data_IF_126074966695
#
_entry.id   IF_126074966695
#
_cell.length_a   1.000
_cell.length_b   1.000
_cell.length_c   1.000
_cell.angle_alpha   90.00
_cell.angle_beta   90.00
_cell.angle_gamma   90.00
#
_symmetry.space_group_name_H-M   'P 1'
#
loop_
_entity.id
_entity.type
_entity.pdbx_description
1 polymer ?
#
# COMPACT_ATOMS: atom_id res chain seq x y z
N UNK A 1 22.46 -15.76 -19.46
CA UNK A 1 21.95 -14.46 -19.92
C UNK A 1 20.67 -13.69 -19.57
N UNK A 2 19.65 -14.57 -19.72
CA UNK A 2 17.93 -14.67 -19.54
C UNK A 2 18.10 -13.96 -17.94
N UNK A 3 18.08 -14.62 -16.65
CA UNK A 3 18.24 -13.96 -15.58
C UNK A 3 19.35 -12.98 -15.30
N UNK A 4 20.41 -12.47 -15.96
CA UNK A 4 21.39 -11.48 -15.50
C UNK A 4 20.55 -10.34 -16.19
N UNK A 5 20.00 -10.31 -17.41
CA UNK A 5 19.00 -9.35 -17.75
C UNK A 5 18.02 -9.06 -16.73
N UNK A 6 17.36 -10.02 -16.54
CA UNK A 6 16.23 -9.42 -15.95
C UNK A 6 16.46 -9.04 -14.26
N UNK A 7 17.75 -9.47 -13.53
CA UNK A 7 18.01 -9.14 -12.79
C UNK A 7 18.87 -7.44 -12.93
N UNK A 8 19.43 -7.57 -13.83
CA UNK A 8 19.65 -5.91 -14.20
C UNK A 8 18.74 -5.37 -14.45
N UNK A 9 17.79 -5.88 -15.27
CA UNK A 9 16.58 -4.68 -15.60
C UNK A 9 15.58 -4.48 -14.18
N UNK A 10 15.50 -5.09 -13.52
CA UNK A 10 14.94 -4.67 -11.55
C UNK A 10 15.85 -4.30 -11.34
N UNK A 11 16.55 -3.86 -11.16
CA UNK A 11 18.26 -3.13 -10.17
C UNK A 11 17.77 -1.77 -11.15
N UNK A 12 18.06 -1.57 -11.94
CA UNK A 12 17.97 -0.28 -12.78
C UNK A 12 16.59 0.13 -12.49
N UNK A 13 15.73 -0.80 -12.89
CA UNK A 13 13.91 0.19 -12.73
C UNK A 13 13.97 0.16 -11.36
N UNK A 14 14.53 -0.30 -9.97
CA UNK A 14 14.68 0.07 -8.96
C UNK A 14 15.61 0.84 -8.66
N UNK A 15 16.49 1.04 -8.93
CA UNK A 15 17.49 2.26 -8.68
C UNK A 15 16.25 3.83 -9.46
N UNK A 16 16.31 3.65 -10.77
CA UNK A 16 14.99 4.62 -11.25
C UNK A 16 13.91 5.34 -9.87
N UNK A 17 13.23 4.15 -9.55
CA UNK A 17 12.60 4.61 -8.53
C UNK A 17 12.82 5.50 -7.23
N UNK A 18 14.67 4.70 -6.96
CA UNK A 18 14.66 5.15 -5.79
C UNK A 18 15.74 7.27 -6.00
N UNK A 19 15.54 7.29 -7.38
CA UNK A 19 15.79 8.88 -8.00
C UNK A 19 14.72 9.36 -7.82
N UNK A 20 13.70 8.59 -8.02
CA UNK A 20 12.94 9.53 -8.30
C UNK A 20 11.90 10.30 -6.79
N UNK A 21 12.11 8.95 -5.73
CA UNK A 21 11.61 9.34 -4.95
C UNK A 21 12.28 10.25 -4.10
N UNK A 22 14.06 10.20 -4.08
CA UNK A 22 15.34 11.10 -3.43
C UNK A 22 14.50 12.95 -3.88
N UNK A 23 14.06 12.70 -5.14
CA UNK A 23 13.80 14.22 -6.33
C UNK A 23 12.76 14.99 -5.20
N UNK A 24 11.78 13.67 -5.20
CA UNK A 24 10.40 13.92 -4.07
C UNK A 24 10.67 14.31 -3.25
N UNK A 25 11.55 14.01 -2.26
CA UNK A 25 12.15 14.39 -1.06
C UNK A 25 12.94 15.52 -0.95
N UNK A 26 13.69 16.20 -1.92
CA UNK A 26 14.44 16.73 -2.03
C UNK A 26 13.58 18.05 -2.16
N UNK A 27 12.80 18.07 -2.85
CA UNK A 27 11.76 18.91 -3.56
C UNK A 27 10.62 19.36 -2.53
N UNK A 28 10.46 18.41 -1.61
CA UNK A 28 9.74 18.39 0.02
C UNK A 28 10.60 19.13 0.88
N UNK A 29 11.84 19.04 0.65
CA UNK A 29 12.88 19.36 1.97
C UNK A 29 12.36 18.44 3.07
N UNK A 30 12.40 17.19 2.94
CA UNK A 30 12.52 15.99 3.48
C UNK A 30 13.58 15.04 4.23
N UNK A 31 13.81 14.60 5.39
CA UNK A 31 14.87 14.26 5.82
C UNK A 31 14.66 13.03 6.38
N UNK A 32 15.39 11.94 6.38
CA UNK A 32 16.73 11.74 5.90
C UNK A 32 16.22 11.19 3.79
N UNK A 33 16.90 12.18 3.30
CA UNK A 33 17.04 11.69 2.45
C UNK A 33 17.81 11.24 0.58
N UNK A 34 19.69 11.09 1.59
CA UNK A 34 20.57 10.90 1.14
C UNK A 34 20.56 8.88 0.89
N UNK A 35 19.91 8.60 2.03
CA UNK A 35 19.94 7.06 1.84
C UNK A 35 18.79 6.56 0.40
N UNK A 36 18.40 7.46 -0.80
CA UNK A 36 17.54 7.47 -1.61
C UNK A 36 18.47 7.58 -2.88
N UNK A 37 19.22 8.60 -2.29
CA UNK A 37 20.37 8.86 -3.50
C UNK A 37 21.47 7.18 -3.96
N UNK A 38 21.94 7.26 -2.62
CA UNK A 38 23.08 6.27 -2.32
C UNK A 38 22.17 5.08 -3.14
N UNK A 39 21.06 4.40 -2.62
CA UNK A 39 20.09 3.49 -2.99
C UNK A 39 19.92 3.29 -4.39
N UNK A 40 19.79 4.70 -5.24
CA UNK A 40 19.68 4.89 -6.85
C UNK A 40 21.01 4.61 -7.03
N UNK A 41 22.12 5.40 -7.23
CA UNK A 41 23.38 5.18 -7.62
C UNK A 41 24.09 3.69 -7.37
N UNK A 42 23.97 3.11 -6.35
CA UNK A 42 23.94 1.29 -6.12
C UNK A 42 23.38 0.62 -7.16
N UNK A 43 22.05 0.89 -7.00
CA UNK A 43 21.00 -0.20 -8.32
C UNK A 43 21.42 0.26 -9.52
N UNK A 44 21.39 1.88 -10.26
CA UNK A 44 21.30 1.73 -11.57
C UNK A 44 22.78 1.85 -11.62
N UNK A 45 23.84 1.48 -10.71
CA UNK A 45 25.47 0.83 -10.96
C UNK A 45 25.49 -0.42 -11.13
N UNK A 46 24.97 -1.55 -10.15
CA UNK A 46 24.87 -2.78 -10.76
C UNK A 46 23.96 -3.05 -11.90
N UNK A 47 22.82 -2.32 -12.34
CA UNK A 47 22.07 -2.61 -13.22
C UNK A 47 22.76 -1.96 -14.33
N UNK A 48 23.43 -1.47 -14.40
CA UNK A 48 24.19 -0.88 -15.74
C UNK A 48 25.41 -1.92 -15.86
N UNK A 49 26.32 -2.46 -14.63
CA UNK A 49 27.32 -3.90 -14.65
C UNK A 49 26.57 -4.90 -15.40
N UNK A 50 25.81 -5.14 -14.72
CA UNK A 50 24.86 -6.75 -15.23
C UNK A 50 23.86 -6.57 -16.61
N UNK A 51 24.02 -5.73 -17.45
CA UNK A 51 23.50 -5.28 -18.19
C UNK A 51 24.82 -5.14 -19.37
N UNK A 52 25.95 -5.08 -18.94
CA UNK A 52 26.79 -4.41 -19.79
C UNK A 52 27.12 -6.26 -20.34
N UNK A 53 27.48 -5.82 -21.99
CA UNK A 53 27.98 -6.98 -22.94
C UNK A 53 29.48 -6.83 -22.95
N UNK A 54 30.55 -6.52 -21.68
CA UNK A 54 31.47 -6.42 -21.75
C UNK A 54 32.30 -7.19 -20.70
N UNK A 55 31.46 -7.91 -20.25
CA UNK A 55 31.72 -8.69 -18.65
C UNK A 55 31.14 -9.69 -18.52
N UNK A 56 31.78 -11.22 -18.23
CA UNK A 56 30.54 -12.09 -17.34
C UNK A 56 29.87 -12.02 -16.27
N UNK A 57 28.94 -11.19 -16.24
CA UNK A 57 28.14 -10.43 -14.68
C UNK A 57 27.54 -12.10 -14.30
N UNK A 58 27.68 -13.20 -15.25
CA UNK A 58 26.90 -14.17 -14.60
C UNK A 58 27.44 -14.87 -13.23
N UNK A 59 28.60 -14.40 -12.89
CA UNK A 59 29.05 -15.05 -11.73
C UNK A 59 28.86 -13.68 -10.27
N UNK A 60 28.89 -12.55 -10.99
CA UNK A 60 28.89 -11.82 -9.81
C UNK A 60 27.25 -11.82 -9.70
N UNK A 61 26.13 -11.92 -10.17
CA UNK A 61 24.69 -11.72 -10.13
C UNK A 61 24.85 -13.06 -9.03
N UNK A 62 24.78 -14.23 -9.71
CA UNK A 62 24.69 -15.74 -8.81
C UNK A 62 25.22 -15.26 -7.35
N UNK A 63 26.20 -15.02 -7.24
CA UNK A 63 26.93 -14.36 -5.77
C UNK A 63 26.24 -13.52 -5.06
N UNK A 64 26.31 -12.31 -5.68
CA UNK A 64 24.43 -11.59 -5.33
C UNK A 64 23.11 -11.95 -4.99
N UNK A 65 22.69 -12.92 -5.84
CA UNK A 65 21.72 -13.48 -5.29
C UNK A 65 21.56 -14.39 -4.01
N UNK A 66 23.03 -14.96 -4.03
CA UNK A 66 23.62 -15.98 -3.08
C UNK A 66 23.34 -15.63 -1.87
N UNK A 67 23.84 -14.20 -1.59
CA UNK A 67 24.19 -13.29 -0.67
C UNK A 67 22.51 -13.12 -0.25
N UNK A 68 22.03 -12.60 -0.89
CA UNK A 68 20.70 -12.37 -0.98
C UNK A 68 19.42 -12.60 -0.15
N UNK A 69 19.76 -14.37 -0.99
CA UNK A 69 19.33 -15.68 -0.57
C UNK A 69 19.29 -16.05 1.34
N UNK A 70 21.40 -15.81 1.55
CA UNK A 70 20.99 -15.86 2.95
C UNK A 70 20.76 -15.15 4.03
N UNK A 71 20.65 -13.73 3.80
CA UNK A 71 19.93 -12.55 4.16
C UNK A 71 19.09 -12.61 4.19
N UNK A 72 18.46 -13.16 3.63
CA UNK A 72 16.66 -13.33 3.26
C UNK A 72 16.20 -14.48 4.85
N UNK A 73 16.90 -15.51 4.68
CA UNK A 73 17.20 -16.57 5.25
C UNK A 73 17.31 -16.26 6.68
N UNK A 74 19.03 -15.59 6.97
CA UNK A 74 18.60 -14.85 8.06
C UNK A 74 17.64 -13.93 9.31
N UNK A 75 17.27 -13.47 8.03
CA UNK A 75 16.41 -12.62 8.70
C UNK A 75 14.82 -13.27 8.77
N UNK A 76 14.47 -14.61 8.16
CA UNK A 76 12.99 -15.48 8.54
C UNK A 76 13.87 -16.10 9.78
N UNK A 77 15.01 -16.71 9.95
CA UNK A 77 15.05 -17.42 11.24
C UNK A 77 15.01 -16.33 12.60
N UNK A 78 15.33 -15.31 12.29
CA UNK A 78 15.40 -14.28 13.19
C UNK A 78 14.30 -14.14 13.36
N UNK A 79 13.08 -14.06 12.81
CA UNK A 79 11.88 -13.79 13.13
C UNK A 79 11.39 -14.76 13.40
N UNK A 80 11.64 -16.04 12.89
CA UNK A 80 11.27 -17.21 13.71
C UNK A 80 11.68 -17.40 15.34
N UNK A 81 13.01 -17.49 15.60
CA UNK A 81 13.43 -17.18 17.01
C UNK A 81 12.74 -15.80 18.23
N UNK A 82 12.53 -14.95 17.23
CA UNK A 82 12.17 -14.00 18.33
C UNK A 82 10.64 -13.49 18.32
N UNK A 83 10.41 -15.03 17.71
CA UNK A 83 8.70 -15.14 17.86
C UNK A 83 7.67 -14.46 19.41
N UNK A 84 7.57 -14.01 20.29
CA UNK A 84 7.48 -13.93 20.91
C UNK A 84 5.58 -13.82 21.22
N UNK A 85 4.83 -14.59 21.47
CA UNK A 85 3.52 -14.65 21.27
C UNK A 85 3.16 -13.68 22.49
N UNK A 86 2.41 -12.80 22.02
CA UNK A 86 2.23 -11.91 22.74
C UNK A 86 2.87 -10.59 23.44
N UNK A 87 3.75 -10.73 23.17
CA UNK A 87 4.66 -9.46 23.34
C UNK A 87 5.12 -9.16 21.97
N UNK A 88 3.98 -7.47 21.58
CA UNK A 88 4.90 -6.61 20.02
C UNK A 88 5.89 -5.73 20.73
N UNK A 89 6.77 -5.81 20.47
CA UNK A 89 7.49 -4.66 20.54
C UNK A 89 8.17 -4.12 19.45
N UNK A 90 6.76 -3.44 18.95
CA UNK A 90 6.79 -2.61 17.58
C UNK A 90 8.33 -1.39 17.26
N UNK A 91 9.16 -1.26 18.02
CA UNK A 91 10.69 -0.86 18.06
C UNK A 91 11.87 -2.06 17.43
N UNK A 92 11.37 -3.33 17.93
CA UNK A 92 12.14 -4.22 17.50
C UNK A 92 12.06 -4.98 16.03
N UNK A 93 10.65 -4.98 15.97
CA UNK A 93 10.29 -5.31 14.47
C UNK A 93 10.86 -4.75 13.06
N UNK A 94 10.67 -3.79 13.19
CA UNK A 94 10.66 -2.40 12.17
C UNK A 94 12.28 -2.54 11.84
N UNK A 95 13.66 -3.32 11.93
CA UNK A 95 14.90 -2.57 11.90
C UNK A 95 15.33 -3.13 10.53
N UNK A 96 14.88 -4.53 10.21
CA UNK A 96 15.39 -4.76 8.88
C UNK A 96 14.35 -6.20 8.33
N UNK A 97 13.67 -6.21 7.76
CA UNK A 97 13.13 -7.09 6.83
C UNK A 97 13.83 -7.20 5.35
N UNK A 98 14.11 -8.13 4.95
CA UNK A 98 14.45 -8.48 3.27
C UNK A 98 13.16 -8.56 2.80
N UNK A 99 12.59 -8.28 1.79
CA UNK A 99 11.22 -8.94 1.01
C UNK A 99 11.71 -9.50 -0.56
N UNK A 100 10.58 -9.96 -0.55
CA UNK A 100 11.10 -11.20 -1.85
C UNK A 100 10.78 -10.00 -2.85
N UNK A 101 11.44 -9.85 -4.03
CA UNK A 101 11.43 -9.12 -5.50
C UNK A 101 10.29 -8.56 -5.60
N UNK A 102 9.79 -7.47 -6.21
CA UNK A 102 8.51 -6.88 -6.45
C UNK A 102 8.12 -7.95 -7.56
N UNK A 103 8.04 -8.17 -8.47
CA UNK A 103 7.94 -9.32 -9.58
C UNK A 103 7.62 -10.46 -8.85
N UNK A 104 8.27 -10.50 -7.92
CA UNK A 104 7.25 -11.85 -7.08
C UNK A 104 6.25 -12.07 -6.96
N UNK A 105 6.29 -10.52 -5.82
CA UNK A 105 4.92 -10.37 -4.87
C UNK A 105 3.89 -9.89 -5.82
N UNK A 106 4.12 -8.75 -7.04
CA UNK A 106 3.25 -9.17 -7.58
C UNK A 106 2.15 -9.88 -8.66
N UNK A 107 2.84 -11.31 -8.16
CA UNK A 107 2.52 -12.59 -9.06
C UNK A 107 1.55 -13.24 -7.75
N UNK A 108 1.49 -12.67 -6.53
CA UNK A 108 0.88 -13.47 -5.42
C UNK A 108 -0.35 -13.06 -5.35
N UNK A 109 -0.50 -11.91 -5.50
CA UNK A 109 -2.35 -11.23 -5.84
C UNK A 109 -2.98 -11.44 -6.74
N UNK A 110 -2.38 -11.88 -7.63
CA UNK A 110 -3.57 -12.00 -8.80
C UNK A 110 -4.13 -13.70 -8.38
N UNK A 111 -2.89 -14.90 -7.94
CA UNK A 111 -3.66 -16.23 -7.74
C UNK A 111 -4.05 -15.99 -6.42
N UNK A 112 -4.09 -15.07 -5.65
CA UNK A 112 -5.28 -14.94 -4.38
C UNK A 112 -6.55 -14.21 -4.88
N UNK A 113 -6.30 -12.98 -5.53
CA UNK A 113 -7.64 -12.86 -6.53
C UNK A 113 -8.31 -13.96 -7.24
N UNK A 114 -7.62 -14.32 -7.55
CA UNK A 114 -8.21 -15.75 -8.76
C UNK A 114 -8.92 -16.70 -8.16
N UNK A 115 -8.24 -17.24 -6.86
CA UNK A 115 -8.66 -18.17 -6.20
C UNK A 115 -9.78 -17.64 -5.44
N UNK A 116 -10.14 -15.91 -4.91
CA UNK A 116 -11.22 -15.84 -4.20
C UNK A 116 -12.91 -15.63 -5.26
N UNK A 117 -12.15 -15.14 -6.83
CA UNK A 117 -13.43 -14.97 -7.97
C UNK A 117 -13.82 -16.51 -8.42
N UNK A 118 -13.09 -17.49 -7.75
CA UNK A 118 -13.00 -18.77 -8.40
C UNK A 118 -14.13 -19.48 -7.19
N UNK A 119 -13.88 -18.71 -5.94
CA UNK A 119 -15.08 -19.33 -4.86
C UNK A 119 -16.26 -18.70 -4.98
N UNK A 120 -16.12 -17.02 -5.06
CA UNK A 120 -17.06 -16.23 -5.47
C UNK A 120 -17.66 -16.97 -6.53
N UNK A 121 -17.36 -17.06 -7.60
CA UNK A 121 -18.51 -17.69 -8.86
C UNK A 121 -18.77 -18.53 -8.60
N UNK A 122 -18.22 -19.34 -7.82
CA UNK A 122 -18.64 -21.09 -7.59
C UNK A 122 -20.18 -21.10 -6.39
N UNK A 123 -20.18 -19.73 -5.98
CA UNK A 123 -21.58 -19.78 -4.83
C UNK A 123 -22.47 -18.74 -5.64
N UNK A 124 -23.45 -19.14 -6.45
CA UNK A 124 -24.84 -17.75 -6.83
C UNK A 124 -24.47 -17.15 -5.87
N UNK A 125 -24.07 -16.29 -5.25
CA UNK A 125 -24.27 -15.16 -4.63
C UNK A 125 -25.32 -14.07 -5.24
N UNK A 126 -26.62 -14.27 -4.47
CA UNK A 126 -27.34 -12.90 -4.61
C UNK A 126 -26.81 -11.73 -4.80
N UNK A 127 -27.07 -10.86 -5.95
CA UNK A 127 -26.02 -9.52 -5.73
C UNK A 127 -26.33 -8.54 -4.74
N UNK A 128 -26.47 -8.73 -3.28
CA UNK A 128 -27.13 -8.08 -2.44
C UNK A 128 -26.30 -8.52 -0.60
N UNK A 129 -25.73 -9.58 -1.16
CA UNK A 129 -25.65 -10.48 -0.15
C UNK A 129 -23.76 -9.81 0.27
N UNK A 130 -23.61 -8.93 1.78
CA UNK A 130 -22.15 -9.40 2.12
C UNK A 130 -21.48 -10.25 2.92
N UNK A 131 -20.61 -10.50 2.22
CA UNK A 131 -20.13 -12.13 2.70
C UNK A 131 -19.15 -11.56 3.64
N UNK A 132 -19.54 -12.15 5.40
CA UNK A 132 -19.31 -11.60 6.48
C UNK A 132 -18.74 -12.64 7.09
N UNK A 133 -17.57 -13.02 7.59
CA UNK A 133 -16.47 -13.97 8.37
C UNK A 133 -16.06 -13.12 9.48
N UNK A 134 -16.37 -13.90 11.01
CA UNK A 134 -16.31 -12.95 12.27
C UNK A 134 -15.69 -14.72 12.87
N UNK A 135 -14.34 -14.45 13.48
CA UNK A 135 -13.68 -15.36 13.83
C UNK A 135 -13.86 -15.67 15.43
N UNK A 136 -14.60 -14.30 16.05
CA UNK A 136 -14.45 -14.62 17.39
C UNK A 136 -15.28 -13.03 17.61
N UNK A 137 -15.93 -12.53 19.01
CA UNK A 137 -16.71 -12.14 19.78
C UNK A 137 -15.94 -10.40 19.97
N UNK A 138 -14.62 -10.73 19.59
CA UNK A 138 -13.98 -9.34 19.55
C UNK A 138 -14.39 -8.40 19.35
N UNK A 139 -14.36 -6.57 19.49
CA UNK A 139 -15.02 -5.70 19.02
C UNK A 139 -13.93 -5.43 17.73
N UNK A 140 -14.37 -5.02 16.53
CA UNK A 140 -13.78 -4.45 14.71
C UNK A 140 -13.51 -2.61 15.99
N UNK A 141 -12.45 -2.75 15.78
CA UNK A 141 -11.62 -1.19 16.04
C UNK A 141 -11.03 -0.41 15.37
N UNK A 142 -10.51 -1.31 14.55
CA UNK A 142 -9.74 -0.39 13.20
C UNK A 142 -10.36 -1.36 12.06
N UNK A 143 -10.53 -0.99 10.54
CA UNK A 143 -11.02 -1.72 9.72
C UNK A 143 -9.76 -1.21 8.63
N UNK A 144 -9.37 -2.48 7.82
CA UNK A 144 -8.44 -1.77 6.66
C UNK A 144 -9.29 -2.69 5.29
N UNK A 145 -9.28 -1.64 4.55
CA UNK A 145 -10.04 -1.84 3.22
C UNK A 145 -9.13 -1.99 1.76
N UNK A 146 -9.37 -3.06 1.26
CA UNK A 146 -8.55 -3.11 0.30
C UNK A 146 -9.49 -3.43 -1.02
N UNK A 147 -9.26 -2.19 -2.09
CA UNK A 147 -10.00 -2.39 -3.59
C UNK A 147 -9.19 -2.77 -4.67
N UNK A 148 -9.54 -3.90 -5.00
CA UNK A 148 -9.37 -4.40 -6.15
C UNK A 148 -9.84 -3.89 -7.62
N UNK A 149 -8.89 -3.42 -8.63
CA UNK A 149 -9.42 -3.19 -9.84
C UNK A 149 -8.67 -3.97 -10.84
N UNK A 150 -9.83 -4.60 -12.09
CA UNK A 150 -9.08 -5.44 -13.00
C UNK A 150 -8.61 -4.80 -14.21
N UNK A 151 -8.35 -2.98 -14.51
CA UNK A 151 -9.25 -2.52 -15.53
C UNK A 151 -7.68 -1.88 -16.26
N UNK A 152 -7.11 -2.16 -15.23
CA UNK A 152 -4.78 -1.37 -15.88
C UNK A 152 -4.06 -1.43 -15.10
N UNK A 153 -3.10 -2.13 -15.40
CA UNK A 153 -1.76 -2.56 -15.03
C UNK A 153 -1.40 -1.67 -14.00
N UNK A 154 -1.23 -0.51 -13.94
CA UNK A 154 -1.77 0.85 -12.67
C UNK A 154 -2.63 0.69 -11.59
N UNK A 155 -3.73 0.62 -12.16
CA UNK A 155 -4.67 0.47 -11.84
C UNK A 155 -4.87 -1.13 -11.04
N UNK A 156 -4.15 -1.85 -11.85
CA UNK A 156 -4.17 -3.72 -10.93
C UNK A 156 -3.49 -3.40 -9.79
N UNK A 157 -2.78 -2.60 -9.09
CA UNK A 157 -1.92 -2.49 -8.37
C UNK A 157 -2.96 -1.96 -6.54
N UNK A 158 -4.03 -1.97 -7.20
CA UNK A 158 -5.08 -2.02 -5.71
C UNK A 158 -5.35 -0.61 -5.08
N UNK A 159 -5.85 -0.06 -4.33
CA UNK A 159 -5.84 0.60 -3.25
C UNK A 159 -6.09 0.49 -1.63
N UNK A 160 -5.61 1.05 -1.08
CA UNK A 160 -5.47 1.11 0.82
C UNK A 160 -6.28 2.06 1.51
N UNK A 161 -7.43 1.63 2.02
CA UNK A 161 -7.97 2.65 2.93
C UNK A 161 -7.49 2.61 4.73
N UNK A 162 -7.97 2.97 5.48
CA UNK A 162 -8.18 2.50 6.61
C UNK A 162 -9.57 3.40 7.72
N UNK A 163 -9.88 2.45 7.79
CA UNK A 163 -11.31 3.64 9.03
C UNK A 163 -11.41 2.86 10.56
N UNK A 164 -11.14 4.00 10.84
CA UNK A 164 -10.63 4.36 12.08
C UNK A 164 -12.49 4.86 13.15
N UNK A 165 -13.00 4.34 13.72
CA UNK A 165 -13.74 5.01 14.86
C UNK A 165 -14.96 5.39 13.65
N UNK A 166 -15.59 4.22 12.55
CA UNK A 166 -16.38 5.07 11.52
C UNK A 166 -16.19 5.99 10.46
N UNK A 167 -14.80 6.17 10.92
CA UNK A 167 -14.59 7.27 9.70
C UNK A 167 -13.23 6.90 9.10
N UNK A 168 -13.31 6.70 7.63
CA UNK A 168 -12.39 6.38 6.57
C UNK A 168 -11.57 7.31 6.51
N UNK A 169 -10.29 7.22 6.44
CA UNK A 169 -9.40 8.04 6.08
C UNK A 169 -8.20 7.11 4.71
N UNK A 170 -8.44 7.77 3.65
CA UNK A 170 -7.52 7.58 2.57
C UNK A 170 -6.76 8.67 1.67
N UNK A 171 -5.58 8.17 1.37
CA UNK A 171 -4.72 8.94 0.76
C UNK A 171 -4.07 8.47 -0.57
N UNK A 172 -4.37 9.48 -1.79
CA UNK A 172 -4.04 8.83 -2.76
C UNK A 172 -4.08 10.57 -4.13
N UNK A 173 -3.87 10.27 -5.46
CA UNK A 173 -3.46 11.82 -6.05
C UNK A 173 -5.39 11.82 -6.56
N UNK A 174 -5.49 12.40 -5.72
CA UNK A 174 -7.48 13.24 -5.90
C UNK A 174 -7.25 14.20 -6.62
N UNK A 175 -6.12 14.89 -6.83
CA UNK A 175 -5.94 16.22 -7.80
C UNK A 175 -5.73 15.86 -9.11
N UNK A 176 -6.57 15.82 -10.16
CA UNK A 176 -6.19 15.78 -11.74
C UNK A 176 -5.14 16.75 -11.98
N UNK A 177 -5.27 18.00 -11.69
CA UNK A 177 -4.39 19.25 -12.17
C UNK A 177 -3.06 18.67 -11.64
N UNK A 178 -2.66 18.22 -11.21
CA UNK A 178 -1.29 18.17 -10.51
C UNK A 178 -0.59 16.72 -10.67
N UNK A 179 -1.46 16.04 -11.47
CA UNK A 179 -0.82 14.99 -12.27
C UNK A 179 -0.20 15.35 -13.22
N UNK A 180 1.38 14.52 -13.06
CA UNK A 180 2.41 14.27 -13.60
C UNK A 180 2.81 13.00 -13.89
N UNK A 181 3.39 12.27 -15.14
CA UNK A 181 4.07 11.05 -15.38
C UNK A 181 2.97 10.11 -15.65
N UNK A 182 1.93 10.21 -16.63
CA UNK A 182 0.68 9.78 -16.63
C UNK A 182 0.20 9.43 -15.72
N UNK A 183 0.00 9.96 -14.61
CA UNK A 183 -1.42 9.93 -13.50
C UNK A 183 -0.18 9.13 -11.98
N UNK A 184 0.89 8.90 -12.48
CA UNK A 184 2.21 8.21 -11.45
C UNK A 184 2.39 8.82 -10.29
N UNK A 185 2.50 10.41 -10.39
CA UNK A 185 3.10 11.42 -9.74
C UNK A 185 2.30 12.74 -9.72
N UNK A 186 1.41 12.67 -8.23
CA UNK A 186 0.76 14.21 -7.88
C UNK A 186 1.04 14.54 -6.84
N UNK A 187 -0.25 15.57 -6.48
CA UNK A 187 -0.17 16.12 -5.24
C UNK A 187 -0.30 15.18 -4.13
N UNK A 188 -0.74 14.83 -2.98
CA UNK A 188 -0.59 13.63 -2.28
C UNK A 188 -2.16 14.57 -1.14
N UNK A 189 -3.03 14.01 -1.14
CA UNK A 189 -4.29 14.28 -1.12
C UNK A 189 -4.64 13.62 -0.25
N UNK A 190 -5.31 13.51 1.28
CA UNK A 190 -5.80 12.85 2.18
C UNK A 190 -7.47 13.22 2.41
N UNK A 191 -8.23 12.35 2.12
CA UNK A 191 -9.60 12.36 2.58
C UNK A 191 -10.29 11.53 3.94
N UNK A 192 -11.27 12.64 4.35
CA UNK A 192 -11.84 11.65 5.49
C UNK A 192 -13.34 11.55 5.20
N UNK A 193 -13.74 10.95 5.21
CA UNK A 193 -15.41 10.16 4.55
C UNK A 193 -16.40 9.49 5.75
N UNK A 194 -17.22 9.36 5.69
CA UNK A 194 -18.39 8.84 6.65
C UNK A 194 -18.31 7.36 5.59
N UNK A 195 -18.31 6.17 7.33
CA UNK A 195 -17.58 5.06 6.61
C UNK A 195 -19.40 4.25 5.85
N UNK A 196 -20.43 4.23 6.26
CA UNK A 196 -21.31 3.47 4.80
C UNK A 196 -21.32 4.44 3.88
N UNK A 197 -21.58 6.04 4.01
CA UNK A 197 -21.34 6.40 2.81
C UNK A 197 -20.62 6.09 1.49
N UNK A 198 -19.46 6.32 2.25
CA UNK A 198 -18.05 5.92 1.48
C UNK A 198 -17.94 4.19 0.54
N UNK A 199 -18.77 3.10 1.77
CA UNK A 199 -18.80 1.89 1.00
C UNK A 199 -19.46 1.96 -0.10
N UNK A 200 -21.13 2.36 0.09
CA UNK A 200 -21.96 3.15 -1.09
C UNK A 200 -21.45 3.33 -2.30
N UNK A 201 -20.29 4.88 -2.27
CA UNK A 201 -20.11 5.45 -3.32
C UNK A 201 -19.31 4.28 -3.84
N UNK A 202 -18.19 3.46 -3.09
CA UNK A 202 -17.20 2.60 -3.99
C UNK A 202 -18.15 1.56 -4.68
N UNK A 203 -19.29 1.17 -4.38
CA UNK A 203 -20.32 0.09 -5.15
C UNK A 203 -20.92 0.61 -6.35
N UNK A 204 -21.14 2.05 -6.57
CA UNK A 204 -21.85 2.66 -7.01
C UNK A 204 -21.19 2.78 -8.79
N UNK A 205 -19.68 3.47 -8.19
CA UNK A 205 -18.90 4.16 -8.93
C UNK A 205 -17.75 2.86 -9.36
N UNK A 206 -17.37 2.31 -8.25
CA UNK A 206 -16.37 1.37 -9.03
C UNK A 206 -16.29 -0.14 -9.30
N UNK A 207 -17.67 -0.27 -9.55
CA UNK A 207 -17.62 -2.07 -9.80
C UNK A 207 -16.49 -2.36 -9.59
N UNK A 208 -16.10 -2.32 -8.15
CA UNK A 208 -14.60 -3.12 -7.58
C UNK A 208 -15.13 -3.76 -6.37
N UNK A 209 -14.98 -5.22 -6.25
CA UNK A 209 -14.88 -5.52 -4.80
C UNK A 209 -14.06 -5.16 -4.18
N UNK A 210 -14.73 -4.44 -2.67
CA UNK A 210 -14.10 -3.94 -1.94
C UNK A 210 -13.42 -4.88 -0.31
N UNK A 211 -12.86 -5.42 -0.14
CA UNK A 211 -12.61 -6.26 0.88
C UNK A 211 -11.79 -5.40 2.08
N UNK A 212 -12.62 -6.07 3.16
CA UNK A 212 -12.48 -4.71 4.91
C UNK A 212 -12.29 -6.27 5.76
N UNK A 213 -11.44 -5.77 6.18
CA UNK A 213 -10.67 -6.49 7.45
C UNK A 213 -10.66 -5.71 8.79
N UNK A 214 -11.10 -6.61 9.74
CA UNK A 214 -11.67 -6.24 10.69
C UNK A 214 -10.51 -6.32 11.94
N UNK A 215 -9.78 -5.49 12.70
CA UNK A 215 -8.61 -5.49 13.50
C UNK A 215 -9.20 -5.21 14.83
N UNK A 216 -8.88 -6.30 15.99
CA UNK A 216 -9.16 -5.77 17.70
C UNK A 216 -7.91 -5.38 18.08
N UNK A 217 -7.84 -4.44 18.30
CA UNK A 217 -7.01 -3.27 18.95
C UNK A 217 -6.52 -3.35 20.87
N UNK A 218 -5.63 -3.38 21.52
CA UNK A 218 -5.69 -3.15 22.68
C UNK A 218 -5.63 -1.56 22.96
N UNK A 219 -5.75 -1.63 24.44
CA UNK A 219 -5.84 0.07 24.58
C UNK A 219 -4.68 1.04 24.13
N UNK A 220 -3.22 0.26 24.26
CA UNK A 220 -2.13 0.98 23.85
C UNK A 220 -2.08 0.98 22.48
N UNK A 221 -2.21 0.05 21.37
CA UNK A 221 -2.39 0.13 20.16
C UNK A 221 -3.64 1.43 19.68
N UNK A 222 -4.74 1.44 20.20
CA UNK A 222 -5.64 2.50 19.85
C UNK A 222 -4.71 4.03 20.22
N UNK A 223 -4.26 4.53 21.80
CA UNK A 223 -3.72 5.81 21.89
C UNK A 223 -2.33 5.77 20.85
N UNK A 224 -1.65 5.21 20.26
CA UNK A 224 -0.44 4.52 19.61
C UNK A 224 -1.09 5.39 17.64
N UNK A 225 -2.10 4.94 17.56
CA UNK A 225 -3.02 4.88 16.26
C UNK A 225 -3.46 6.65 16.36
N UNK A 226 -3.79 6.66 17.79
CA UNK A 226 -4.76 8.10 17.96
C UNK A 226 -3.93 9.50 17.49
N UNK A 227 -2.45 8.97 18.80
CA UNK A 227 -1.24 10.01 17.80
C UNK A 227 -0.79 9.97 17.21
N UNK A 228 -0.86 9.26 16.25
CA UNK A 228 -0.18 8.91 14.89
C UNK A 228 -0.91 9.65 13.83
N UNK A 229 -2.05 9.49 14.06
CA UNK A 229 -3.43 10.45 13.37
C UNK A 229 -3.20 11.74 13.87
N UNK A 230 -3.11 12.63 15.21
CA UNK A 230 -3.22 13.49 15.47
C UNK A 230 -1.70 14.35 14.72
N UNK A 231 -0.41 13.74 14.51
CA UNK A 231 0.25 14.16 13.99
C UNK A 231 0.11 14.23 12.10
N UNK A 232 -0.33 13.32 11.38
CA UNK A 232 -0.91 13.95 10.38
C UNK A 232 -1.71 14.57 9.89
N UNK A 233 -2.80 15.06 10.98
CA UNK A 233 -3.55 15.93 10.85
C UNK A 233 -3.07 17.46 11.11
N UNK A 234 -2.06 17.34 12.47
CA UNK A 234 -0.91 18.70 12.18
C UNK A 234 -0.31 19.36 11.32
N UNK A 235 -0.33 18.20 9.84
CA UNK A 235 0.44 18.87 8.91
C UNK A 235 -0.74 19.13 7.40
N UNK A 236 -2.00 18.66 7.71
CA UNK A 236 -3.04 19.19 6.87
C UNK A 236 -3.75 20.24 6.87
N UNK A 237 -3.71 20.91 5.50
CA UNK A 237 -4.27 22.11 5.28
C UNK A 237 -6.00 21.54 4.25
N UNK A 238 -6.63 22.47 4.83
CA UNK A 238 -8.48 22.04 4.24
C UNK A 238 -8.21 22.42 2.14
N UNK A 239 -8.52 21.48 1.17
CA UNK A 239 -8.43 21.71 0.00
C UNK A 239 -9.93 21.09 -0.65
N UNK A 240 -10.13 22.24 -1.82
CA UNK A 240 -12.07 21.87 -2.22
C UNK A 240 -11.26 21.43 -3.30
N UNK A 241 -12.03 19.93 -3.91
CA UNK A 241 -11.57 19.74 -5.21
C UNK A 241 -12.37 20.33 -6.65
N UNK A 242 -11.95 20.78 -7.66
CA UNK A 242 -12.51 21.13 -8.62
C UNK A 242 -14.18 21.00 -9.33
N UNK A 243 -15.19 21.98 -9.26
CA UNK A 243 -15.98 21.46 -9.74
C UNK A 243 -16.19 21.32 -11.02
N UNK A 244 -15.20 21.29 -12.09
CA UNK A 244 -15.22 20.86 -13.16
C UNK A 244 -15.20 19.99 -13.93
N UNK A 245 -16.08 19.19 -14.85
CA UNK A 245 -16.42 18.19 -15.47
C UNK A 245 -15.48 17.74 -16.35
N UNK A 246 -15.23 16.34 -16.07
CA UNK A 246 -13.73 15.87 -17.11
C UNK A 246 -14.53 14.80 -18.14
N UNK A 247 -13.43 14.84 -18.80
CA UNK A 247 -14.36 14.22 -20.31
C UNK A 247 -13.26 12.60 -20.08
N UNK A 248 -14.19 11.78 -19.77
CA UNK A 248 -13.65 10.03 -19.41
C UNK A 248 -13.42 9.79 -20.89
N UNK A 249 -12.35 8.65 -21.23
CA UNK A 249 -12.09 8.14 -22.29
C UNK A 249 -13.11 7.49 -23.36
N UNK A 250 -14.58 6.96 -22.61
CA UNK A 250 -15.61 6.37 -22.92
C UNK A 250 -16.66 7.82 -23.46
N UNK A 251 -16.58 8.99 -23.94
CA UNK A 251 -17.60 10.38 -24.03
C UNK A 251 -18.01 10.46 -22.59
N UNK A 252 -18.12 9.95 -21.32
CA UNK A 252 -19.19 10.50 -20.97
C UNK A 252 -18.26 11.45 -19.86
N UNK A 253 -19.41 12.57 -19.38
CA UNK A 253 -18.37 13.28 -19.01
C UNK A 253 -19.02 13.25 -17.04
N UNK A 254 -18.23 13.80 -16.71
CA UNK A 254 -18.81 12.97 -14.60
C UNK A 254 -17.45 14.33 -14.27
N UNK A 255 -17.69 14.62 -13.03
CA UNK A 255 -17.14 15.03 -11.89
C UNK A 255 -16.22 14.68 -11.44
N UNK A 256 -14.85 14.92 -10.92
CA UNK A 256 -13.73 14.09 -10.70
C UNK A 256 -14.35 13.12 -9.35
N UNK A 257 -13.60 12.41 -9.25
CA UNK A 257 -13.81 11.31 -8.07
C UNK A 257 -13.64 12.49 -6.32
N UNK A 258 -12.48 13.36 -6.81
CA UNK A 258 -12.72 14.52 -4.98
C UNK A 258 -13.71 15.07 -5.10
N UNK A 259 -14.46 15.12 -6.39
CA UNK A 259 -15.96 16.01 -6.09
C UNK A 259 -17.15 15.20 -5.80
N UNK A 260 -17.02 13.66 -5.89
CA UNK A 260 -18.19 12.84 -5.90
C UNK A 260 -17.54 12.36 -4.32
N UNK A 261 -16.63 12.03 -4.19
CA UNK A 261 -16.38 12.04 -2.26
C UNK A 261 -16.85 13.33 -1.35
N UNK A 262 -16.47 14.12 -1.75
CA UNK A 262 -17.40 15.32 -1.14
C UNK A 262 -18.78 15.25 -1.31
N UNK A 263 -19.35 15.42 -2.20
CA UNK A 263 -20.89 15.50 -2.00
C UNK A 263 -21.85 14.31 -1.86
N UNK A 264 -20.93 12.97 -2.11
CA UNK A 264 -21.62 11.49 -1.89
C UNK A 264 -21.34 10.97 -1.07
N UNK A 265 -20.41 10.89 -0.38
CA UNK A 265 -19.94 10.78 1.00
C UNK A 265 -19.02 11.69 1.59
N UNK A 266 -20.02 12.64 1.96
CA UNK A 266 -19.91 13.48 2.86
C UNK A 266 -17.70 13.77 3.21
N UNK A 267 -16.88 13.46 2.18
CA UNK A 267 -15.74 13.85 2.61
C UNK A 267 -15.25 15.02 2.92
N UNK A 268 -14.23 15.32 3.41
CA UNK A 268 -13.38 16.57 3.73
C UNK A 268 -12.40 16.22 3.26
N UNK A 269 -11.48 16.62 2.53
CA UNK A 269 -10.10 16.59 1.83
C UNK A 269 -9.43 17.85 2.24
N UNK A 270 -8.20 16.83 1.91
CA UNK A 270 -6.79 18.01 2.76
C UNK A 270 -5.46 17.69 1.77
N UNK A 271 -4.91 18.87 1.37
CA UNK A 271 -3.66 18.71 0.86
C UNK A 271 -2.34 18.61 2.04
N UNK A 272 -1.38 18.26 2.12
CA UNK A 272 0.14 18.56 3.21
C UNK A 272 0.71 19.61 2.75
N UNK A 273 0.79 20.16 3.99
CA UNK A 273 1.46 21.27 3.67
C UNK A 273 3.55 20.56 3.73
N UNK A 274 4.03 19.77 4.62
CA UNK A 274 4.82 19.56 4.62
C UNK A 274 4.60 17.82 4.98
N UNK A 275 6.08 16.79 4.51
CA UNK A 275 5.54 15.30 4.90
C UNK A 275 6.05 14.89 3.82
N UNK A 276 6.21 13.43 3.75
CA UNK A 276 6.87 12.51 2.57
C UNK A 276 5.39 12.64 1.81
N UNK A 277 4.25 12.24 2.24
CA UNK A 277 2.66 12.38 1.96
C UNK A 277 2.40 13.79 1.32
N UNK A 278 3.07 14.82 1.05
CA UNK A 278 3.33 16.07 0.22
C UNK A 278 2.85 15.94 -1.35
N UNK A 279 4.24 14.89 -1.99
CA UNK A 279 3.51 14.44 -3.22
C UNK A 279 3.04 12.62 -2.82
N UNK A 280 2.17 12.36 -3.57
CA UNK A 280 1.80 11.27 -4.05
C UNK A 280 2.57 10.74 -5.50
N UNK A 281 3.26 9.47 -4.94
CA UNK A 281 3.76 8.31 -6.14
C UNK A 281 3.16 7.06 -6.01
N UNK A 282 3.32 6.56 -6.75
CA UNK A 282 2.64 5.40 -7.63
C UNK A 282 3.07 4.40 -6.77
N UNK A 283 4.37 4.46 -6.44
CA UNK A 283 5.54 3.07 -6.68
C UNK A 283 6.42 3.54 -5.45
N UNK A 284 6.12 4.38 -4.69
CA UNK A 284 7.09 4.96 -3.63
C UNK A 284 6.06 5.40 -2.29
N UNK A 285 5.31 7.17 -2.07
CA UNK A 285 5.03 7.62 -1.35
C UNK A 285 3.35 7.27 -1.60
N UNK A 286 2.87 6.58 -1.63
CA UNK A 286 1.27 5.85 -2.09
C UNK A 286 0.30 5.25 -0.75
N UNK A 287 -0.75 4.88 -1.10
CA UNK A 287 -1.75 4.33 0.17
C UNK A 287 -1.52 4.02 0.87
N UNK A 288 -0.61 2.78 0.26
CA UNK A 288 -0.21 1.57 1.52
C UNK A 288 0.83 1.98 2.20
N UNK A 289 1.77 2.93 1.83
CA UNK A 289 2.80 3.37 2.73
C UNK A 289 2.28 4.64 3.70
N UNK A 290 0.80 5.24 3.73
CA UNK A 290 0.26 6.05 4.76
C UNK A 290 -0.58 5.05 5.73
N UNK A 291 -1.29 3.86 4.95
CA UNK A 291 -2.20 3.26 6.13
C UNK A 291 -1.04 2.38 6.59
N UNK A 292 0.64 1.83 5.92
CA UNK A 292 1.35 1.53 6.99
C UNK A 292 1.92 2.31 8.61
N UNK A 293 2.38 3.35 7.60
CA UNK A 293 2.43 4.65 9.04
C UNK A 293 1.66 5.23 10.22
N UNK A 294 0.53 4.69 10.12
CA UNK A 294 -0.75 4.51 11.22
C UNK A 294 -1.19 3.07 11.72
N UNK A 295 -1.15 1.84 10.91
CA UNK A 295 -1.20 0.66 11.66
C UNK A 295 -0.12 0.09 12.14
N UNK A 296 0.65 0.78 11.37
CA UNK A 296 2.49 0.19 11.93
C UNK A 296 2.68 0.66 13.13
N UNK A 297 2.07 1.97 13.72
CA UNK A 297 2.46 1.81 15.12
C UNK A 297 1.73 1.52 16.45
N UNK A 298 0.45 0.56 15.63
CA UNK A 298 -0.29 -0.50 16.47
C UNK A 298 0.74 -1.66 16.71
N UNK A 299 2.03 -1.92 16.22
CA UNK A 299 2.65 -3.11 16.36
C UNK A 299 2.17 -4.13 15.38
N UNK A 300 1.25 -3.67 13.90
CA UNK A 300 1.27 -4.40 12.88
C UNK A 300 2.51 -4.40 12.01
N UNK A 301 2.69 -6.36 11.68
CA UNK A 301 4.01 -6.27 10.95
C UNK A 301 4.20 -5.86 9.81
N UNK A 302 2.63 -4.99 9.17
CA UNK A 302 2.44 -5.35 8.09
C UNK A 302 3.56 -4.78 7.09
N UNK A 303 4.46 -4.08 6.90
CA UNK A 303 5.19 -3.90 5.59
C UNK A 303 6.80 -3.82 6.58
N UNK A 304 7.83 -4.16 5.32
CA UNK A 304 8.69 -4.20 5.13
C UNK A 304 9.65 -2.74 5.17
N UNK A 305 10.05 -1.86 5.63
CA UNK A 305 11.17 -0.65 5.27
C UNK A 305 11.06 -0.29 3.84
N UNK A 306 11.43 -1.65 2.72
CA UNK A 306 12.16 -1.10 1.54
C UNK A 306 11.40 -1.78 0.87
N UNK A 307 10.51 -2.02 0.97
CA UNK A 307 9.40 -2.93 -0.08
C UNK A 307 8.43 -2.15 -0.82
N UNK A 308 8.56 -2.45 -2.26
CA UNK A 308 7.14 -1.85 -2.87
C UNK A 308 6.28 -2.57 -2.11
N UNK A 309 5.18 -2.13 -2.03
CA UNK A 309 3.93 -3.01 -1.04
C UNK A 309 2.99 -2.12 -2.18
N UNK A 310 2.20 -3.33 -2.74
CA UNK A 310 1.03 -3.43 -3.39
C UNK A 310 -0.51 -3.76 -2.48
N UNK A 311 -1.23 -3.29 -2.79
CA UNK A 311 -2.25 -3.80 -2.15
C UNK A 311 -2.76 -5.17 -2.04
N UNK A 312 -2.44 -5.58 -2.99
CA UNK A 312 -2.21 -7.42 -2.86
C UNK A 312 -1.04 -8.02 -2.13
N UNK A 313 -0.23 -7.68 -1.67
CA UNK A 313 0.78 -8.54 -0.53
C UNK A 313 0.27 -7.84 0.82
N UNK A 314 -0.33 -6.45 0.66
CA UNK A 314 -0.85 -6.62 1.87
C UNK A 314 -2.18 -7.56 2.65
N UNK A 315 -3.01 -8.11 1.22
CA UNK A 315 -4.09 -8.72 1.63
C UNK A 315 -3.79 -10.12 1.83
N UNK A 316 -2.66 -10.78 1.48
CA UNK A 316 -2.71 -11.89 1.50
C UNK A 316 -1.71 -12.03 2.65
N UNK A 317 -1.23 -11.35 3.65
CA UNK A 317 -1.06 -10.84 5.02
C UNK A 317 -1.78 -10.76 6.27
N UNK A 318 -3.45 -10.15 5.89
CA UNK A 318 -4.30 -10.31 6.63
C UNK A 318 -5.33 -11.09 6.68
N UNK A 319 -5.47 -11.62 5.53
CA UNK A 319 -5.90 -13.28 5.45
C UNK A 319 -5.21 -13.95 5.74
N UNK A 320 -3.75 -14.18 5.64
CA UNK A 320 -2.88 -15.01 7.29
C UNK A 320 -3.07 -14.76 8.25
N UNK A 321 -3.21 -13.58 8.49
CA UNK A 321 -3.27 -13.04 10.02
C UNK A 321 -4.88 -13.57 10.61
N UNK A 322 -6.05 -13.75 9.96
CA UNK A 322 -7.20 -14.14 10.01
C UNK A 322 -6.88 -15.27 10.03
N UNK A 323 -6.42 -16.28 9.51
CA UNK A 323 -6.25 -17.93 9.86
C UNK A 323 -5.71 -18.12 10.93
N UNK A 324 -4.85 -17.37 11.51
CA UNK A 324 -4.34 -17.55 12.94
C UNK A 324 -5.23 -17.76 14.17
N UNK A 325 -5.71 -18.54 15.11
CA UNK A 325 -6.16 -18.28 16.25
C UNK A 325 -6.14 -17.03 16.98
N UNK A 326 -5.21 -16.68 17.24
CA UNK A 326 -4.64 -15.24 17.95
C UNK A 326 -4.17 -14.05 17.43
N UNK A 327 -4.95 -14.11 16.00
CA UNK A 327 -4.16 -13.02 14.76
C UNK A 327 -5.27 -11.70 15.29
N UNK A 328 -4.50 -10.70 15.05
CA UNK A 328 -5.35 -9.09 15.37
C UNK A 328 -6.76 -8.75 14.53
N UNK A 329 -6.37 -10.13 13.45
CA UNK A 329 -7.55 -9.55 12.25
C UNK A 329 -9.03 -10.71 12.72
N UNK A 330 -10.17 -10.14 12.87
CA UNK A 330 -11.05 -10.68 13.87
C UNK A 330 -12.16 -11.14 13.08
N UNK A 331 -12.26 -9.96 12.19
CA UNK A 331 -13.43 -10.17 10.85
C UNK A 331 -12.89 -10.07 9.49
N UNK A 332 -13.57 -10.65 8.58
CA UNK A 332 -13.16 -9.98 7.09
C UNK A 332 -14.66 -9.85 6.12
N UNK A 333 -14.79 -9.24 5.25
CA UNK A 333 -16.19 -8.99 4.91
C UNK A 333 -15.89 -8.26 3.45
N UNK A 334 -16.57 -8.44 2.89
CA UNK A 334 -16.57 -8.26 1.09
C UNK A 334 -17.84 -7.68 0.99
N UNK A 335 -17.73 -6.70 0.36
CA UNK A 335 -19.01 -5.35 -0.61
C UNK A 335 -18.60 -5.24 -2.00
#
# INVERSE_FOLDING_TARGET
>A
YVLVIAIGSYQLFTGLISLITWLIYRNNHIHPRLNYLFDALWMMGFGLYSISPFHDATNFELLLLGFYLIMLGASSLRDGFFFEKGRSNPKLKRRMRMTLPIFMTALIPISTLRRWNERLSSHQIEENEVHFERKNEKSVDLEIFIHTSESSFFLAMGHVDICYQGQVISYGSYDPHSERLFGTIGDGVLFKANREKYIELCKIESQKTLFAYGLSLSQQQKKAIEERLREIESLLIPWEPSSQLLKRREGEVKHTYSYQLKHEADATLYKFTSSKFKTYFVLSTNCVLLADSIVGEAGTDILSPQGFIVPGTYQDYLDLEFKKPSGIVVSRSIY
#
